data_IF_954550244282
#
_entry.id   IF_954550244282
#
_cell.length_a   1.000
_cell.length_b   1.000
_cell.length_c   1.000
_cell.angle_alpha   90.00
_cell.angle_beta   90.00
_cell.angle_gamma   90.00
#
_symmetry.space_group_name_H-M   'P 1'
#
loop_
_entity.id
_entity.type
_entity.pdbx_description
1 polymer ?
#
# COMPACT_ATOMS: atom_id res chain seq x y z
N UNK A 1 61.52 20.10 -8.43
CA UNK A 1 62.61 20.84 -9.37
C UNK A 1 61.86 22.18 -10.04
N UNK A 2 62.38 23.14 -10.06
CA UNK A 2 61.61 24.01 -11.08
C UNK A 2 61.65 23.80 -12.73
N UNK A 3 60.98 22.92 -13.40
CA UNK A 3 60.65 22.73 -14.70
C UNK A 3 60.26 23.66 -15.14
N UNK A 4 61.24 24.76 -16.12
CA UNK A 4 61.43 25.43 -16.98
C UNK A 4 60.99 25.21 -18.38
N UNK A 5 60.59 26.29 -19.32
CA UNK A 5 60.74 25.73 -20.88
C UNK A 5 61.42 24.90 -21.19
N UNK A 6 62.73 25.84 -20.84
CA UNK A 6 64.40 25.20 -21.62
C UNK A 6 64.56 23.64 -20.75
N UNK A 7 63.92 23.33 -19.46
CA UNK A 7 64.52 22.34 -19.21
C UNK A 7 63.50 21.20 -19.62
N UNK A 8 62.26 21.87 -20.16
CA UNK A 8 60.98 21.31 -20.64
C UNK A 8 61.82 20.24 -21.90
N UNK A 9 61.82 21.25 -22.70
CA UNK A 9 62.48 20.87 -24.19
C UNK A 9 63.62 20.39 -24.34
N UNK A 10 64.55 20.34 -23.31
CA UNK A 10 65.82 19.52 -23.42
C UNK A 10 65.60 17.75 -22.98
N UNK A 11 64.16 17.87 -21.74
CA UNK A 11 64.06 16.42 -21.52
C UNK A 11 63.26 15.57 -22.88
N UNK A 12 62.65 16.55 -23.62
CA UNK A 12 61.78 16.20 -24.97
C UNK A 12 62.94 15.79 -26.01
N UNK A 13 63.91 16.59 -26.15
CA UNK A 13 65.00 16.32 -26.79
C UNK A 13 65.84 14.85 -27.17
N UNK A 14 66.30 14.96 -25.43
CA UNK A 14 67.15 13.70 -24.70
C UNK A 14 65.49 12.60 -24.71
N UNK A 15 64.49 12.62 -24.65
CA UNK A 15 63.87 11.75 -24.44
C UNK A 15 63.78 11.11 -23.33
N UNK A 16 63.88 11.64 -22.30
CA UNK A 16 63.79 11.23 -20.46
C UNK A 16 62.56 11.52 -20.27
N UNK A 17 62.42 10.59 -19.11
CA UNK A 17 61.47 11.20 -18.06
C UNK A 17 61.88 12.56 -17.48
N UNK A 18 60.98 13.22 -17.13
CA UNK A 18 61.02 14.32 -16.81
C UNK A 18 60.41 14.87 -15.17
N UNK A 19 59.05 14.61 -15.09
CA UNK A 19 58.24 14.60 -13.69
C UNK A 19 58.19 13.74 -13.00
N UNK A 20 58.93 14.40 -11.91
CA UNK A 20 58.43 13.26 -10.50
C UNK A 20 57.74 14.06 -9.67
N UNK A 21 57.55 13.89 -8.38
CA UNK A 21 57.20 13.43 -7.30
C UNK A 21 57.27 15.00 -6.33
N UNK A 22 56.87 15.89 -6.46
CA UNK A 22 57.09 17.50 -5.64
C UNK A 22 57.33 18.60 -6.40
N UNK A 23 57.86 18.07 -8.13
CA UNK A 23 58.46 19.27 -9.05
C UNK A 23 57.46 20.09 -9.03
N UNK A 24 57.77 21.20 -9.56
CA UNK A 24 57.20 22.62 -9.73
C UNK A 24 57.14 23.35 -10.94
N UNK A 25 56.18 23.27 -12.24
CA UNK A 25 56.13 23.46 -13.02
C UNK A 25 55.94 25.39 -13.74
N UNK A 26 56.67 26.00 -14.13
CA UNK A 26 56.40 27.35 -14.60
C UNK A 26 54.68 27.22 -15.64
N UNK A 27 54.88 28.32 -15.32
CA UNK A 27 53.63 29.07 -16.47
C UNK A 27 54.08 29.01 -17.95
N UNK A 28 54.80 29.03 -18.68
CA UNK A 28 55.02 28.67 -20.49
C UNK A 28 54.86 27.13 -20.12
N UNK A 29 55.23 26.34 -19.25
CA UNK A 29 55.41 25.00 -19.62
C UNK A 29 53.89 24.38 -18.85
N UNK A 30 53.02 25.18 -18.25
CA UNK A 30 51.52 25.10 -18.26
C UNK A 30 50.79 25.17 -19.20
N UNK A 31 50.97 26.91 -19.87
CA UNK A 31 50.36 26.66 -21.26
C UNK A 31 50.62 25.98 -22.36
N UNK A 32 52.08 25.04 -22.48
CA UNK A 32 52.29 24.26 -23.41
C UNK A 32 51.57 23.33 -23.31
N UNK A 33 51.54 21.99 -21.55
CA UNK A 33 50.90 21.57 -21.46
C UNK A 33 49.51 21.42 -21.59
N UNK A 34 48.90 22.19 -21.16
CA UNK A 34 47.33 22.39 -21.64
C UNK A 34 46.78 23.52 -22.44
N UNK A 35 46.92 24.53 -22.55
CA UNK A 35 46.65 25.54 -23.16
C UNK A 35 46.98 26.07 -24.48
N UNK A 36 48.37 25.50 -25.07
CA UNK A 36 48.52 26.09 -26.06
C UNK A 36 47.74 25.46 -27.26
N UNK A 37 47.57 26.18 -28.45
CA UNK A 37 46.61 26.06 -29.36
C UNK A 37 47.44 25.14 -30.78
N UNK A 38 46.66 23.94 -30.82
CA UNK A 38 47.42 23.06 -31.76
C UNK A 38 47.72 23.57 -33.20
N UNK A 39 48.77 23.26 -33.89
CA UNK A 39 49.35 24.01 -34.99
C UNK A 39 48.93 23.52 -36.23
N UNK A 40 48.38 23.72 -37.21
CA UNK A 40 48.58 23.35 -38.91
C UNK A 40 49.97 22.92 -39.09
N UNK A 41 49.89 21.65 -39.55
CA UNK A 41 50.96 20.94 -40.19
C UNK A 41 50.69 19.89 -41.01
N UNK A 42 52.08 20.13 -42.11
CA UNK A 42 51.18 19.01 -43.31
C UNK A 42 52.06 17.73 -42.87
N UNK A 43 50.72 16.38 -42.79
CA UNK A 43 51.02 15.15 -42.98
C UNK A 43 52.00 14.96 -43.64
N UNK A 44 52.78 13.62 -43.12
CA UNK A 44 53.54 13.22 -44.78
C UNK A 44 52.39 12.20 -46.17
N UNK A 45 51.03 11.98 -45.62
CA UNK A 45 50.05 12.25 -46.30
C UNK A 45 49.56 13.26 -47.44
N UNK A 46 49.95 14.52 -47.70
CA UNK A 46 49.69 15.68 -48.27
C UNK A 46 48.48 15.97 -47.00
N UNK A 47 47.62 15.55 -46.47
CA UNK A 47 46.61 16.69 -45.40
C UNK A 47 47.38 17.31 -44.69
N UNK A 48 46.71 18.41 -44.29
CA UNK A 48 47.51 19.56 -42.90
C UNK A 48 46.22 18.84 -42.02
N UNK A 49 47.44 18.27 -40.84
CA UNK A 49 47.26 17.65 -39.30
C UNK A 49 46.59 18.94 -38.52
N UNK A 50 46.13 19.18 -37.82
CA UNK A 50 46.17 19.84 -35.95
C UNK A 50 47.28 19.09 -35.94
N UNK A 51 48.32 19.82 -35.50
CA UNK A 51 49.55 18.56 -33.97
C UNK A 51 49.69 19.50 -32.99
N UNK A 52 48.80 18.89 -31.89
CA UNK A 52 49.60 19.47 -30.76
C UNK A 52 50.87 19.87 -30.73
N UNK A 53 51.00 21.39 -29.89
CA UNK A 53 52.49 21.84 -29.25
C UNK A 53 53.17 20.85 -28.48
N UNK A 54 53.33 19.68 -28.12
CA UNK A 54 53.35 18.53 -27.17
C UNK A 54 52.83 17.60 -27.59
N UNK A 55 53.26 16.37 -28.06
CA UNK A 55 52.02 15.61 -28.71
C UNK A 55 51.89 14.39 -27.71
N UNK A 56 51.33 13.30 -27.43
CA UNK A 56 50.42 12.35 -26.84
C UNK A 56 51.76 11.58 -26.40
N UNK A 57 52.26 10.97 -27.47
CA UNK A 57 53.86 9.99 -27.49
C UNK A 57 54.75 10.78 -26.14
N UNK A 58 54.77 12.11 -26.40
CA UNK A 58 55.94 12.60 -25.75
C UNK A 58 55.59 13.08 -24.16
N UNK A 59 54.51 13.56 -24.22
CA UNK A 59 53.84 13.57 -23.37
C UNK A 59 54.22 12.16 -21.96
N UNK A 60 53.52 10.98 -22.83
CA UNK A 60 54.08 9.72 -22.23
C UNK A 60 55.25 9.46 -22.44
N UNK A 61 56.30 9.84 -22.55
CA UNK A 61 57.89 9.69 -22.31
C UNK A 61 58.33 10.44 -20.83
N UNK A 62 57.75 11.68 -21.01
CA UNK A 62 57.84 12.97 -19.89
C UNK A 62 57.27 11.76 -18.42
N UNK A 63 56.28 11.15 -18.78
CA UNK A 63 55.52 10.70 -17.85
C UNK A 63 55.87 9.46 -17.63
N UNK A 64 57.40 8.62 -18.13
CA UNK A 64 57.38 7.06 -18.32
C UNK A 64 56.94 6.39 -17.02
N UNK A 65 57.01 6.34 -16.60
CA UNK A 65 56.52 5.70 -14.89
C UNK A 65 55.23 5.41 -15.13
N UNK A 66 54.27 6.47 -15.49
CA UNK A 66 53.04 5.90 -15.43
C UNK A 66 52.51 4.57 -16.47
N UNK A 67 53.45 4.60 -17.46
CA UNK A 67 52.54 3.52 -18.02
C UNK A 67 52.95 2.01 -17.61
N UNK A 68 53.78 1.72 -16.65
CA UNK A 68 53.91 0.41 -16.05
C UNK A 68 52.69 0.58 -14.93
N UNK A 69 51.84 1.46 -14.37
CA UNK A 69 51.08 1.44 -13.65
C UNK A 69 49.49 1.95 -13.91
N UNK A 70 49.01 1.29 -15.50
CA UNK A 70 47.59 1.74 -15.12
C UNK A 70 46.56 0.33 -14.19
N UNK A 71 47.12 0.54 -13.01
CA UNK A 71 46.45 -1.06 -12.56
C UNK A 71 45.07 -0.03 -11.78
N UNK A 72 44.15 -0.81 -11.68
CA UNK A 72 42.64 -0.25 -11.10
C UNK A 72 42.94 0.28 -9.62
N UNK A 73 43.61 0.16 -9.37
CA UNK A 73 43.38 0.93 -7.77
C UNK A 73 43.47 2.71 -6.97
N UNK A 74 42.62 3.02 -6.70
CA UNK A 74 42.64 4.67 -6.53
C UNK A 74 42.99 5.45 -5.41
N UNK A 75 43.90 4.25 -4.29
CA UNK A 75 44.03 5.21 -3.36
C UNK A 75 45.44 5.41 -2.86
N UNK A 76 46.32 4.91 -3.61
CA UNK A 76 47.66 5.43 -3.40
C UNK A 76 49.17 5.97 -4.55
N UNK A 77 49.57 6.55 -4.09
CA UNK A 77 50.24 7.03 -5.26
C UNK A 77 50.09 7.92 -6.35
N UNK A 78 49.66 9.15 -6.44
CA UNK A 78 49.31 10.16 -7.79
C UNK A 78 50.69 10.79 -7.76
N UNK A 79 51.95 10.81 -8.15
CA UNK A 79 52.85 11.98 -8.56
C UNK A 79 52.05 13.42 -8.46
N UNK A 80 52.82 14.07 -7.77
CA UNK A 80 52.54 15.47 -7.04
C UNK A 80 53.15 16.30 -8.03
N UNK A 81 52.44 16.77 -9.35
CA UNK A 81 53.33 18.23 -9.87
C UNK A 81 52.66 19.16 -9.81
N UNK A 82 53.25 19.78 -8.59
CA UNK A 82 52.82 21.07 -8.13
C UNK A 82 53.03 22.35 -9.08
N UNK A 83 52.06 23.46 -9.04
CA UNK A 83 51.83 24.34 -9.99
C UNK A 83 51.35 25.64 -9.17
N UNK A 84 52.56 27.11 -9.23
CA UNK A 84 51.97 27.78 -8.04
C UNK A 84 51.04 29.29 -8.87
N UNK A 85 49.78 29.10 -8.04
CA UNK A 85 49.11 30.43 -8.38
C UNK A 85 49.28 31.35 -7.31
N UNK A 86 49.12 32.75 -7.86
CA UNK A 86 48.68 33.48 -7.04
C UNK A 86 47.41 33.68 -6.44
N UNK A 87 46.66 33.93 -5.42
CA UNK A 87 45.20 33.70 -5.19
C UNK A 87 44.60 35.85 -4.74
N UNK A 88 43.72 35.48 -5.72
CA UNK A 88 43.12 37.09 -6.43
C UNK A 88 42.37 37.62 -5.57
N UNK A 89 42.54 36.67 -4.06
CA UNK A 89 42.10 37.32 -2.85
C UNK A 89 42.92 37.84 -2.09
N UNK A 90 43.83 36.80 -1.03
CA UNK A 90 44.68 37.32 -0.07
C UNK A 90 46.13 37.94 -1.04
N UNK A 91 46.06 37.68 -2.43
CA UNK A 91 47.55 38.05 -3.04
C UNK A 91 48.61 36.56 -2.77
N UNK A 92 48.33 35.99 -1.86
CA UNK A 92 49.06 34.76 -1.41
C UNK A 92 49.56 33.91 -2.50
N UNK A 93 50.23 33.39 -2.82
CA UNK A 93 51.04 31.81 -3.56
C UNK A 93 50.07 30.63 -2.86
N UNK A 94 49.97 29.51 -3.47
CA UNK A 94 49.51 28.34 -3.11
C UNK A 94 49.71 27.34 -4.21
N UNK A 95 50.21 26.36 -3.58
CA UNK A 95 50.76 25.34 -4.77
C UNK A 95 49.17 24.54 -5.10
N UNK A 96 49.00 24.55 -6.87
CA UNK A 96 47.95 23.49 -6.93
C UNK A 96 48.69 22.11 -7.87
N UNK A 97 48.05 20.69 -7.16
CA UNK A 97 48.69 19.67 -7.33
C UNK A 97 47.68 19.06 -9.26
N UNK A 98 48.96 19.00 -9.97
CA UNK A 98 48.80 18.35 -11.26
C UNK A 98 48.64 17.07 -11.30
N UNK A 99 48.28 15.94 -11.53
CA UNK A 99 48.28 14.47 -11.94
C UNK A 99 49.33 14.53 -13.06
N UNK A 100 50.33 13.74 -13.23
CA UNK A 100 51.33 12.83 -13.94
C UNK A 100 49.64 12.43 -15.09
N UNK A 101 49.00 11.83 -14.66
CA UNK A 101 47.19 11.46 -15.62
C UNK A 101 46.73 12.57 -16.46
N UNK A 102 46.39 13.75 -15.69
CA UNK A 102 46.14 14.81 -15.87
C UNK A 102 47.01 15.66 -17.12
N UNK A 103 48.05 15.46 -17.50
CA UNK A 103 49.21 16.12 -18.13
C UNK A 103 48.94 15.19 -19.27
N UNK A 104 49.18 13.75 -19.26
CA UNK A 104 48.78 13.25 -20.26
C UNK A 104 47.61 12.85 -20.76
N UNK A 105 46.65 13.22 -20.28
CA UNK A 105 45.11 13.31 -21.31
C UNK A 105 44.83 14.89 -21.22
N UNK A 106 46.06 15.51 -21.22
CA UNK A 106 45.06 17.47 -21.02
C UNK A 106 44.00 17.69 -20.18
N UNK A 107 43.36 16.88 -19.42
CA UNK A 107 42.37 16.74 -18.52
C UNK A 107 42.37 18.22 -17.18
N UNK A 108 43.62 18.58 -17.06
CA UNK A 108 43.92 19.61 -15.62
C UNK A 108 42.92 20.92 -16.52
N UNK A 109 41.83 21.21 -15.31
CA UNK A 109 41.34 22.59 -15.19
C UNK A 109 41.68 23.14 -14.04
N UNK A 110 41.99 24.26 -13.57
CA UNK A 110 42.06 25.25 -12.26
C UNK A 110 40.37 25.11 -11.65
N UNK A 111 39.28 25.13 -12.30
CA UNK A 111 38.06 24.82 -11.65
C UNK A 111 38.23 23.97 -10.78
N UNK A 112 39.01 22.40 -11.02
CA UNK A 112 38.77 21.24 -10.57
C UNK A 112 39.21 21.56 -8.90
N UNK A 113 40.04 22.42 -8.66
CA UNK A 113 40.60 22.64 -7.44
C UNK A 113 39.85 23.87 -6.70
N UNK A 114 38.71 24.33 -7.09
CA UNK A 114 37.54 25.18 -6.47
C UNK A 114 36.34 24.61 -6.25
N UNK A 115 36.18 24.08 -5.25
CA UNK A 115 34.66 23.50 -4.59
C UNK A 115 33.95 24.08 -4.00
N UNK A 116 33.07 24.54 -4.70
CA UNK A 116 31.81 25.44 -4.10
C UNK A 116 30.75 24.85 -3.68
N UNK A 117 30.66 23.13 -3.45
CA UNK A 117 29.52 22.60 -3.41
C UNK A 117 28.83 22.31 -1.85
N UNK A 118 27.98 22.42 -1.58
CA UNK A 118 27.84 22.55 -0.23
C UNK A 118 26.20 21.32 0.08
N UNK A 119 27.25 20.97 1.16
CA UNK A 119 26.19 19.28 1.16
C UNK A 119 25.44 19.38 2.92
N UNK A 120 24.48 18.87 3.02
CA UNK A 120 23.88 18.22 1.86
C UNK A 120 22.57 19.09 1.72
N UNK A 121 22.32 20.00 0.61
CA UNK A 121 21.18 21.22 0.47
C UNK A 121 20.11 20.12 -0.67
N UNK A 122 19.24 20.05 0.06
CA UNK A 122 18.12 19.04 -0.72
C UNK A 122 17.69 19.63 -2.24
N UNK A 123 17.71 20.72 -2.39
CA UNK A 123 17.33 21.23 -3.05
C UNK A 123 18.85 21.98 -4.16
N UNK A 124 19.88 21.93 -3.43
CA UNK A 124 21.15 22.52 -4.05
C UNK A 124 20.84 24.19 -4.14
N UNK A 125 19.79 24.46 -3.20
CA UNK A 125 19.87 26.12 -3.82
C UNK A 125 20.93 27.21 -2.85
N UNK A 126 21.85 26.40 -1.55
CA UNK A 126 22.68 27.46 -1.03
C UNK A 126 23.77 26.86 -2.29
N UNK A 127 23.84 25.55 -3.11
CA UNK A 127 25.12 25.72 -3.64
C UNK A 127 24.62 26.58 -4.95
N UNK A 128 23.65 26.29 -5.76
CA UNK A 128 23.23 27.36 -6.71
C UNK A 128 23.49 29.36 -6.01
N UNK A 129 22.96 29.55 -5.04
CA UNK A 129 23.18 31.03 -4.63
C UNK A 129 24.93 31.40 -4.54
N UNK A 130 25.61 30.62 -3.71
CA UNK A 130 26.60 30.66 -3.50
C UNK A 130 27.74 31.00 -4.66
N UNK A 131 27.25 29.70 -5.66
CA UNK A 131 28.01 29.79 -6.62
C UNK A 131 27.38 31.06 -7.45
N UNK A 132 26.39 31.49 -7.84
CA UNK A 132 25.91 33.13 -8.41
C UNK A 132 26.87 33.98 -7.88
N UNK A 133 27.01 34.30 -6.71
CA UNK A 133 27.80 35.62 -5.64
C UNK A 133 29.58 34.79 -5.77
N UNK A 134 29.34 33.63 -5.70
CA UNK A 134 30.72 33.53 -6.48
C UNK A 134 31.38 34.28 -7.88
N UNK A 135 30.65 34.03 -8.51
CA UNK A 135 30.73 34.88 -10.20
C UNK A 135 30.29 36.09 -10.62
N UNK A 136 29.48 36.58 -9.52
CA UNK A 136 29.42 37.94 -9.25
C UNK A 136 30.81 39.04 -8.81
N UNK A 137 30.85 38.37 -7.65
CA UNK A 137 32.78 39.05 -6.93
C UNK A 137 33.38 38.38 -7.62
N UNK A 138 34.38 37.46 -8.30
CA UNK A 138 35.24 36.86 -8.52
C UNK A 138 35.47 36.97 -10.27
N UNK A 139 34.58 36.54 -11.08
CA UNK A 139 34.23 36.42 -12.26
C UNK A 139 33.63 35.10 -12.06
N UNK A 140 33.92 34.51 -13.73
CA UNK A 140 33.78 33.13 -13.76
C UNK A 140 34.61 31.78 -13.18
N UNK A 141 34.18 30.60 -12.33
CA UNK A 141 34.98 29.93 -11.29
C UNK A 141 35.52 29.06 -12.76
N UNK A 142 35.64 29.25 -13.86
CA UNK A 142 37.01 28.80 -14.62
C UNK A 142 37.98 29.69 -15.03
N UNK A 143 38.38 30.76 -14.97
CA UNK A 143 39.01 31.53 -14.72
C UNK A 143 39.72 32.81 -13.66
N UNK A 144 39.24 32.06 -12.87
CA UNK A 144 39.92 32.81 -10.52
C UNK A 144 40.48 32.09 -10.42
N UNK A 145 41.62 32.24 -9.92
CA UNK A 145 42.60 31.76 -9.12
C UNK A 145 42.27 32.58 -7.72
N UNK A 146 41.71 31.35 -6.90
CA UNK A 146 41.19 31.55 -5.61
C UNK A 146 41.77 30.68 -4.66
N UNK A 147 42.48 30.66 -3.88
CA UNK A 147 43.37 29.14 -2.96
C UNK A 147 42.03 29.08 -2.44
N UNK A 148 42.44 27.64 -1.71
CA UNK A 148 41.34 26.62 -1.09
C UNK A 148 40.75 27.72 0.55
N UNK A 149 41.60 28.23 0.83
CA UNK A 149 41.35 28.63 2.13
C UNK A 149 40.64 29.74 2.17
N UNK A 150 40.35 30.91 0.88
CA UNK A 150 39.89 31.51 0.42
C UNK A 150 37.99 31.64 -0.02
N UNK A 151 38.36 30.51 -0.36
CA UNK A 151 37.32 29.53 -1.19
C UNK A 151 36.04 29.29 0.45
N UNK A 152 37.03 28.69 0.80
CA UNK A 152 36.49 28.02 2.64
C UNK A 152 35.83 28.95 2.75
N UNK A 153 36.77 30.29 3.49
CA UNK A 153 36.13 31.27 4.25
C UNK A 153 34.79 31.96 3.43
N UNK A 154 35.03 32.27 1.95
CA UNK A 154 33.96 32.49 1.31
C UNK A 154 32.81 32.19 1.64
N UNK A 155 33.01 31.02 1.52
CA UNK A 155 31.81 29.97 1.53
C UNK A 155 30.94 29.65 2.93
N UNK A 156 31.98 29.82 3.95
CA UNK A 156 31.21 30.10 5.40
C UNK A 156 30.71 31.32 5.57
N UNK A 157 31.29 32.49 5.37
CA UNK A 157 30.71 33.75 5.42
C UNK A 157 29.36 33.96 4.50
N UNK A 158 29.61 33.65 3.49
CA UNK A 158 27.82 33.40 2.61
C UNK A 158 27.41 32.93 2.98
N UNK A 159 27.65 31.26 3.83
CA UNK A 159 26.54 30.59 4.15
C UNK A 159 26.01 31.07 5.65
N UNK A 160 26.64 31.61 6.25
CA UNK A 160 26.09 32.92 7.03
C UNK A 160 25.51 33.65 6.90
N UNK A 161 25.98 34.49 5.84
CA UNK A 161 24.95 35.52 5.47
C UNK A 161 23.43 35.41 4.99
N UNK A 162 23.37 34.06 4.22
CA UNK A 162 22.24 33.42 3.92
C UNK A 162 21.44 32.96 5.05
N UNK A 163 22.12 31.92 6.03
CA UNK A 163 21.45 31.98 7.24
C UNK A 163 20.27 32.69 7.94
N UNK A 164 21.35 33.95 8.26
CA UNK A 164 20.82 35.40 8.82
C UNK A 164 19.82 36.00 7.60
N UNK A 165 20.02 35.97 6.35
CA UNK A 165 18.94 36.39 5.45
C UNK A 165 17.63 35.74 5.79
N UNK A 166 17.61 34.33 5.89
CA UNK A 166 16.42 33.11 5.72
C UNK A 166 15.68 33.09 7.13
N UNK A 167 16.38 33.58 8.42
CA UNK A 167 15.56 33.99 9.18
C UNK A 167 14.95 35.28 9.66
N UNK A 168 15.14 36.03 8.54
CA UNK A 168 14.14 37.07 8.27
C UNK A 168 12.59 36.44 8.40
N UNK A 169 11.91 37.45 9.06
CA UNK A 169 10.32 37.48 8.85
C UNK A 169 9.75 37.89 7.35
N UNK A 170 10.28 38.98 7.26
CA UNK A 170 10.46 39.32 5.37
C UNK A 170 10.63 39.11 4.28
N UNK A 171 11.16 37.89 4.02
CA UNK A 171 12.16 36.92 3.56
C UNK A 171 11.38 37.00 2.23
N UNK A 172 9.88 36.27 2.44
CA UNK A 172 8.97 36.09 1.52
C UNK A 172 9.03 37.29 0.57
N UNK A 173 8.38 38.22 1.38
CA UNK A 173 7.80 40.07 0.78
C UNK A 173 9.11 40.43 0.05
N UNK A 174 10.24 39.92 0.67
CA UNK A 174 11.37 40.44 0.32
C UNK A 174 11.77 40.09 -1.25
N UNK A 175 11.30 38.66 -1.40
CA UNK A 175 11.76 38.10 -2.20
C UNK A 175 10.66 38.20 -3.55
N UNK A 176 9.28 38.25 -3.48
CA UNK A 176 8.11 39.05 -4.28
C UNK A 176 8.76 40.12 -4.63
N UNK A 177 9.23 41.08 -3.77
CA UNK A 177 9.66 42.74 -4.56
C UNK A 177 10.48 42.59 -5.06
N UNK A 178 11.75 41.39 -5.29
CA UNK A 178 12.76 41.89 -5.98
C UNK A 178 12.72 40.78 -6.82
N UNK A 179 11.56 40.66 -7.86
CA UNK A 179 11.32 39.74 -8.82
C UNK A 179 12.64 39.70 -9.92
N UNK A 180 12.70 40.72 -10.39
CA UNK A 180 13.62 41.35 -11.15
C UNK A 180 15.35 41.95 -10.91
N UNK A 181 15.16 41.05 -9.59
CA UNK A 181 16.80 41.56 -9.44
C UNK A 181 17.62 40.74 -9.37
N UNK A 182 18.63 40.80 -9.91
CA UNK A 182 20.13 39.78 -10.55
C UNK A 182 20.79 39.34 -9.15
N UNK A 183 20.27 39.55 -7.44
CA UNK A 183 20.44 39.45 -6.50
C UNK A 183 20.71 37.70 -6.38
N UNK A 184 22.07 37.19 -6.01
CA UNK A 184 22.55 35.36 -5.49
C UNK A 184 21.11 35.03 -4.50
N UNK A 185 20.34 35.93 -3.33
CA UNK A 185 19.81 35.70 -2.67
C UNK A 185 18.32 35.09 -3.19
N UNK A 186 18.20 35.38 -3.93
CA UNK A 186 16.86 35.02 -5.38
C UNK A 186 17.07 33.69 -4.86
N UNK A 187 18.10 32.91 -5.41
CA UNK A 187 18.01 31.32 -5.82
C UNK A 187 18.08 30.33 -4.19
N UNK A 188 18.22 31.42 -3.32
CA UNK A 188 17.90 30.91 -1.97
C UNK A 188 16.67 30.37 -1.73
N UNK A 189 15.68 30.64 -2.70
CA UNK A 189 14.38 29.98 -2.91
C UNK A 189 13.67 29.63 -4.47
N UNK A 190 12.65 28.54 -4.40
CA UNK A 190 12.33 27.82 -5.56
C UNK A 190 10.94 27.59 -5.22
N UNK A 191 10.41 27.83 -6.49
CA UNK A 191 8.96 28.36 -7.01
C UNK A 191 8.36 26.75 -7.79
N UNK A 192 7.30 26.27 -7.02
CA UNK A 192 6.44 25.53 -7.52
C UNK A 192 5.02 25.87 -7.52
N UNK A 193 4.43 26.05 -9.04
CA UNK A 193 3.29 26.73 -9.40
C UNK A 193 2.47 24.85 -9.10
N UNK A 194 1.25 25.64 -9.18
CA UNK A 194 -0.10 24.41 -8.69
C UNK A 194 -1.04 24.62 -10.19
N UNK A 195 -0.88 23.66 -10.67
CA UNK A 195 -2.09 23.89 -11.91
C UNK A 195 -3.24 22.73 -11.53
N UNK A 196 -4.19 23.80 -12.30
CA UNK A 196 -5.76 23.01 -12.89
C UNK A 196 -5.70 22.56 -13.69
N UNK A 197 -6.02 21.37 -14.01
CA UNK A 197 -6.51 20.75 -15.13
C UNK A 197 -8.30 20.84 -15.37
N UNK A 198 -8.75 21.61 -16.52
CA UNK A 198 -9.62 21.87 -16.93
C UNK A 198 -9.78 20.59 -17.81
N UNK A 199 -11.80 20.08 -18.05
CA UNK A 199 -11.58 19.11 -18.98
C UNK A 199 -11.84 19.25 -19.96
N UNK A 200 -11.25 20.20 -21.05
CA UNK A 200 -11.10 20.35 -22.55
C UNK A 200 -9.54 19.73 -22.33
N UNK A 201 -8.28 19.47 -21.41
CA UNK A 201 -7.67 19.51 -21.15
C UNK A 201 -6.60 20.36 -20.47
N UNK A 202 -6.93 21.76 -21.09
CA UNK A 202 -6.03 22.92 -20.50
C UNK A 202 -5.28 22.97 -19.21
N UNK A 203 -4.19 22.78 -18.90
CA UNK A 203 -3.96 23.46 -17.45
C UNK A 203 -3.91 24.69 -17.45
N UNK A 204 -4.42 25.98 -15.85
CA UNK A 204 -4.16 26.45 -15.93
C UNK A 204 -3.37 26.80 -14.40
N UNK A 205 -2.80 27.52 -14.24
CA UNK A 205 -1.73 28.43 -13.37
C UNK A 205 -3.05 29.05 -11.98
N UNK A 206 -2.64 28.05 -10.74
CA UNK A 206 -4.15 27.53 -9.57
C UNK A 206 -3.40 27.96 -8.31
N UNK A 207 -2.12 29.41 -8.38
CA UNK A 207 -1.47 29.13 -7.04
C UNK A 207 0.22 28.91 -7.25
N UNK A 208 1.12 29.49 -6.23
CA UNK A 208 2.31 29.19 -6.26
C UNK A 208 2.84 28.51 -5.23
N UNK A 209 3.86 28.14 -4.45
CA UNK A 209 4.30 27.19 -3.47
C UNK A 209 6.02 28.18 -3.30
N UNK A 210 6.21 28.77 -2.65
CA UNK A 210 7.51 29.09 -2.44
C UNK A 210 8.15 28.28 -1.65
N UNK A 211 9.07 27.78 -1.31
CA UNK A 211 9.99 27.38 -1.01
C UNK A 211 11.50 27.89 -0.51
N UNK A 212 11.95 28.21 0.56
CA UNK A 212 12.75 28.77 0.74
C UNK A 212 14.37 27.24 1.33
N UNK A 213 15.57 27.64 1.41
CA UNK A 213 16.96 27.18 1.60
C UNK A 213 16.61 26.33 3.03
N UNK A 214 15.89 27.23 4.01
CA UNK A 214 16.17 26.52 5.15
C UNK A 214 14.93 25.38 5.58
N UNK A 215 14.28 25.60 4.31
CA UNK A 215 12.85 24.37 4.20
C UNK A 215 11.68 25.17 4.69
N UNK A 216 11.42 26.51 5.03
CA UNK A 216 10.14 27.41 5.57
C UNK A 216 9.69 27.56 3.79
N UNK A 217 7.93 27.30 4.27
CA UNK A 217 7.28 27.43 3.05
C UNK A 217 6.66 28.70 3.27
N UNK A 218 5.69 29.24 1.71
CA UNK A 218 5.32 30.38 1.57
C UNK A 218 4.09 29.82 0.39
N UNK A 219 2.78 30.19 0.33
CA UNK A 219 2.01 29.98 -0.31
C UNK A 219 1.01 31.11 -0.65
N UNK A 220 0.82 31.24 -1.84
CA UNK A 220 -0.56 32.48 -2.23
C UNK A 220 -1.74 32.30 -1.58
N UNK A 221 -2.99 32.88 -1.90
CA UNK A 221 -3.94 32.87 -1.43
C UNK A 221 -4.80 32.28 -2.60
N UNK A 222 -4.17 31.64 -3.68
CA UNK A 222 -4.73 31.00 -4.89
C UNK A 222 -4.34 29.66 -4.50
N UNK A 223 -3.14 29.53 -3.63
CA UNK A 223 -2.68 28.00 -3.56
C UNK A 223 -3.38 27.34 -2.49
N UNK A 224 -3.42 27.96 -1.15
CA UNK A 224 -4.43 27.64 -0.37
C UNK A 224 -6.21 27.58 -0.68
N UNK A 225 -6.56 28.25 -1.57
CA UNK A 225 -7.78 27.88 -2.28
C UNK A 225 -8.11 26.89 -2.90
N UNK A 226 -7.09 26.44 -3.90
CA UNK A 226 -6.85 25.42 -4.57
C UNK A 226 -7.08 23.80 -3.36
N UNK A 227 -6.14 23.87 -2.43
CA UNK A 227 -6.01 23.08 -1.80
C UNK A 227 -7.28 22.79 -0.83
N UNK A 228 -7.92 23.95 -0.51
CA UNK A 228 -9.41 23.59 0.23
C UNK A 228 -10.26 22.87 -0.61
N UNK A 229 -10.20 23.37 -1.72
CA UNK A 229 -10.90 23.12 -2.59
C UNK A 229 -10.99 21.04 -3.29
N UNK A 230 -9.78 21.13 -3.13
CA UNK A 230 -9.04 19.54 -3.52
C UNK A 230 -9.12 18.91 -1.92
N UNK A 231 -9.08 19.00 -1.16
CA UNK A 231 -9.77 18.47 -0.14
C UNK A 231 -11.47 18.62 -0.14
N UNK A 232 -11.85 19.34 -0.35
CA UNK A 232 -13.35 19.21 -0.06
C UNK A 232 -13.91 18.53 -0.71
N UNK A 233 -13.28 17.82 -2.27
CA UNK A 233 -13.24 17.40 -3.69
C UNK A 233 -12.98 15.79 -3.16
N UNK A 234 -12.00 15.28 -2.41
CA UNK A 234 -11.55 13.85 -2.01
C UNK A 234 -12.06 14.12 -0.72
N UNK A 235 -12.91 15.05 0.30
CA UNK A 235 -13.93 14.43 1.11
C UNK A 235 -15.42 13.78 0.95
N UNK A 236 -16.16 14.99 -0.22
CA UNK A 236 -16.83 14.54 -1.16
C UNK A 236 -16.97 12.91 -1.51
N UNK A 237 -15.61 12.72 -2.49
CA UNK A 237 -15.66 11.57 -2.89
C UNK A 237 -15.70 10.38 -1.90
N UNK A 238 -15.03 10.63 -0.57
CA UNK A 238 -15.17 9.65 0.37
C UNK A 238 -16.34 9.08 0.74
N UNK A 239 -17.13 10.38 1.12
CA UNK A 239 -18.32 10.05 1.52
C UNK A 239 -19.43 9.44 0.24
N UNK A 240 -19.38 9.61 -0.84
CA UNK A 240 -19.89 9.13 -1.64
C UNK A 240 -19.61 7.56 -2.07
N UNK A 241 -18.33 6.59 -1.72
CA UNK A 241 -17.86 5.77 -1.16
C UNK A 241 -18.08 5.06 -0.33
N UNK A 242 -18.48 5.80 0.91
CA UNK A 242 -19.05 5.17 2.20
C UNK A 242 -20.55 5.30 1.98
N UNK A 243 -21.43 5.90 1.46
CA UNK A 243 -22.77 5.85 0.92
C UNK A 243 -23.40 4.32 0.53
N UNK A 244 -22.40 4.85 -0.97
CA UNK A 244 -22.41 3.42 -1.81
C UNK A 244 -22.23 2.18 -0.91
N UNK A 245 -21.07 2.08 -0.25
CA UNK A 245 -20.43 1.07 0.61
C UNK A 245 -21.76 0.35 1.69
N UNK A 246 -22.58 1.48 2.30
CA UNK A 246 -23.95 1.79 2.92
C UNK A 246 -24.80 0.28 2.05
N UNK A 247 -25.06 1.19 1.39
CA UNK A 247 -26.34 0.76 0.16
C UNK A 247 -26.08 -0.97 0.33
N UNK A 248 -24.77 -0.97 -0.06
CA UNK A 248 -24.75 -2.52 -0.52
C UNK A 248 -24.76 -3.41 0.68
N UNK A 249 -24.58 -3.18 1.74
CA UNK A 249 -24.86 -3.83 3.57
C UNK A 249 -26.27 -3.99 3.77
N UNK A 250 -27.02 -2.87 3.27
CA UNK A 250 -28.08 -2.86 3.63
C UNK A 250 -29.20 -3.50 2.37
N UNK A 251 -28.83 -3.97 1.37
CA UNK A 251 -29.39 -4.76 -0.08
C UNK A 251 -28.63 -6.21 0.41
N UNK A 252 -27.64 -6.07 1.08
CA UNK A 252 -27.23 -7.96 1.26
C UNK A 252 -28.08 -8.46 2.56
N UNK A 253 -28.41 -7.05 3.78
CA UNK A 253 -29.00 -7.59 5.04
C UNK A 253 -30.62 -8.00 4.43
N UNK A 254 -31.03 -7.09 3.55
CA UNK A 254 -32.40 -6.86 2.95
C UNK A 254 -32.93 -8.90 2.69
N UNK A 255 -31.95 -8.88 1.76
CA UNK A 255 -31.38 -10.55 1.18
C UNK A 255 -31.39 -11.24 2.14
N UNK A 256 -30.70 -11.58 2.87
CA UNK A 256 -30.70 -11.95 4.32
C UNK A 256 -31.74 -12.48 4.86
N UNK A 257 -32.71 -11.01 5.13
CA UNK A 257 -34.20 -11.10 5.69
C UNK A 257 -35.05 -11.70 4.99
N UNK A 258 -35.05 -11.85 3.74
CA UNK A 258 -36.07 -12.23 2.79
C UNK A 258 -35.41 -13.94 2.89
N UNK A 259 -34.30 -14.12 2.69
CA UNK A 259 -33.95 -15.63 2.59
C UNK A 259 -34.51 -16.43 3.90
N UNK A 260 -34.13 -15.24 5.41
CA UNK A 260 -34.82 -15.85 6.51
C UNK A 260 -35.97 -16.25 6.29
N UNK A 261 -37.00 -15.28 6.22
CA UNK A 261 -38.37 -15.53 5.82
C UNK A 261 -38.99 -16.33 4.63
N UNK A 262 -38.26 -16.57 3.67
CA UNK A 262 -38.51 -17.87 3.31
C UNK A 262 -38.15 -19.17 3.51
N UNK A 263 -37.23 -19.37 4.38
CA UNK A 263 -37.08 -20.85 5.18
C UNK A 263 -37.95 -20.87 6.43
N UNK A 264 -38.54 -20.45 6.77
CA UNK A 264 -39.68 -20.01 7.92
C UNK A 264 -40.70 -20.31 7.34
N UNK A 265 -41.36 -19.85 6.35
CA UNK A 265 -42.35 -20.14 5.57
C UNK A 265 -42.70 -21.90 5.18
N UNK A 266 -41.31 -21.62 4.43
CA UNK A 266 -41.15 -23.67 3.75
C UNK A 266 -41.41 -24.62 5.49
N UNK A 267 -40.49 -24.16 5.95
CA UNK A 267 -40.91 -25.06 7.37
C UNK A 267 -41.99 -24.92 7.87
N UNK A 268 -42.65 -24.46 8.12
CA UNK A 268 -44.33 -24.36 8.65
C UNK A 268 -45.48 -24.95 7.40
N UNK A 269 -44.78 -24.78 6.31
CA UNK A 269 -45.64 -25.54 5.17
C UNK A 269 -44.99 -27.16 5.55
N UNK A 270 -43.73 -27.33 6.23
CA UNK A 270 -43.49 -28.90 5.77
C UNK A 270 -44.13 -29.74 7.06
N UNK A 271 -44.44 -28.50 8.60
CA UNK A 271 -45.27 -29.12 9.26
C UNK A 271 -46.54 -29.27 9.12
N UNK A 272 -47.15 -28.53 8.37
CA UNK A 272 -48.90 -28.20 7.95
C UNK A 272 -49.53 -30.04 7.10
N UNK A 273 -48.53 -30.74 7.28
CA UNK A 273 -49.08 -32.33 6.35
C UNK A 273 -50.61 -32.56 7.30
N UNK A 274 -51.03 -33.46 6.34
CA UNK A 274 -52.36 -34.00 7.03
C UNK A 274 -51.84 -35.19 7.68
N UNK A 275 -51.23 -35.41 8.44
CA UNK A 275 -50.54 -36.48 9.20
C UNK A 275 -49.67 -35.92 10.46
N UNK A 276 -49.86 -34.20 10.21
CA UNK A 276 -49.27 -33.76 11.52
C UNK A 276 -50.39 -33.32 12.42
N UNK A 277 -51.26 -32.62 11.40
CA UNK A 277 -52.45 -32.24 11.85
C UNK A 277 -53.48 -33.61 12.19
N UNK A 278 -53.19 -34.34 12.08
CA UNK A 278 -54.36 -35.56 12.74
C UNK A 278 -53.66 -36.14 13.57
N UNK A 279 -52.12 -35.88 13.50
CA UNK A 279 -51.08 -36.13 15.28
C UNK A 279 -52.17 -35.46 16.15
N UNK A 280 -51.62 -34.16 16.34
CA UNK A 280 -52.17 -32.73 17.07
C UNK A 280 -53.79 -32.86 17.28
N UNK A 281 -54.36 -32.84 16.09
CA UNK A 281 -55.78 -33.41 16.41
C UNK A 281 -56.33 -34.34 17.73
N UNK A 282 -55.76 -35.66 16.88
CA UNK A 282 -56.06 -37.09 17.57
C UNK A 282 -55.64 -37.42 18.75
N UNK A 283 -54.31 -37.70 18.52
CA UNK A 283 -52.85 -38.04 19.56
C UNK A 283 -52.28 -37.45 20.17
N UNK A 284 -52.95 -36.02 20.56
CA UNK A 284 -52.07 -35.26 21.55
C UNK A 284 -53.32 -35.30 23.14
N UNK A 285 -52.52 -35.80 24.05
CA UNK A 285 -53.41 -35.94 25.21
C UNK A 285 -54.59 -34.31 25.65
N UNK A 286 -54.12 -33.36 25.07
CA UNK A 286 -54.08 -31.90 25.60
C UNK A 286 -54.76 -31.50 24.60
N UNK A 287 -55.49 -32.02 23.64
CA UNK A 287 -56.69 -32.14 22.34
C UNK A 287 -57.76 -31.53 22.77
N UNK A 288 -58.24 -30.36 22.45
CA UNK A 288 -59.93 -30.01 22.87
C UNK A 288 -60.80 -30.54 22.23
N UNK A 289 -60.95 -31.70 21.70
CA UNK A 289 -61.94 -32.34 20.53
C UNK A 289 -63.57 -33.15 21.51
N UNK A 290 -64.17 -32.85 21.21
CA UNK A 290 -65.83 -33.65 21.04
C UNK A 290 -65.47 -34.54 20.90
N UNK A 291 -65.03 -35.64 21.55
CA UNK A 291 -65.46 -37.38 20.96
C UNK A 291 -66.64 -37.76 21.14
N UNK A 292 -67.83 -37.13 21.22
CA UNK A 292 -69.20 -37.23 21.30
C UNK A 292 -70.05 -36.69 19.89
N UNK A 293 -68.89 -36.44 19.07
CA UNK A 293 -69.07 -35.91 17.77
C UNK A 293 -68.74 -37.29 16.81
N UNK A 294 -70.02 -37.34 15.80
CA UNK A 294 -69.96 -38.06 15.16
C UNK A 294 -68.88 -37.89 13.72
N UNK A 295 -68.71 -37.12 13.46
CA UNK A 295 -67.45 -36.51 12.78
C UNK A 295 -66.38 -36.58 12.97
N UNK A 296 -66.06 -36.21 13.91
CA UNK A 296 -64.87 -36.23 14.46
C UNK A 296 -64.37 -37.99 14.82
N UNK A 297 -65.64 -38.89 15.29
CA UNK A 297 -65.55 -40.13 15.03
C UNK A 297 -64.71 -40.95 14.01
N UNK A 298 -65.47 -40.19 13.01
CA UNK A 298 -65.27 -41.05 11.64
C UNK A 298 -63.66 -40.82 10.75
N UNK A 299 -63.64 -39.35 11.23
CA UNK A 299 -62.28 -39.17 10.78
C UNK A 299 -60.77 -39.40 11.70
N UNK A 300 -61.42 -39.73 13.10
CA UNK A 300 -60.17 -40.54 14.14
C UNK A 300 -59.98 -41.59 13.47
N UNK A 301 -60.99 -42.48 12.75
CA UNK A 301 -60.95 -44.00 12.51
C UNK A 301 -60.52 -44.28 11.14
N UNK A 302 -60.80 -43.39 10.51
CA UNK A 302 -60.59 -43.78 9.16
C UNK A 302 -60.53 -42.16 8.08
N UNK A 303 -59.02 -41.63 8.54
CA UNK A 303 -58.16 -40.27 8.35
C UNK A 303 -57.93 -40.28 7.18
N UNK A 304 -57.97 -39.56 6.19
CA UNK A 304 -57.72 -39.46 4.37
C UNK A 304 -56.51 -38.70 4.62
N UNK A 305 -55.36 -39.14 3.86
CA UNK A 305 -54.40 -38.47 2.84
C UNK A 305 -52.92 -38.59 4.22
N UNK A 306 -53.32 -39.42 5.34
CA UNK A 306 -52.12 -39.53 6.26
C UNK A 306 -51.13 -40.48 5.95
N UNK A 307 -50.50 -40.23 6.87
CA UNK A 307 -48.90 -41.70 7.50
C UNK A 307 -48.77 -42.02 8.02
N UNK A 308 -49.87 -43.37 7.75
CA UNK A 308 -50.11 -44.56 9.05
C UNK A 308 -48.63 -44.76 9.80
N UNK A 309 -47.10 -44.65 9.09
CA UNK A 309 -46.23 -44.99 9.74
C UNK A 309 -45.41 -44.43 10.83
N UNK A 310 -46.15 -43.25 10.78
CA UNK A 310 -45.57 -41.74 11.25
C UNK A 310 -46.26 -41.76 12.24
N UNK A 311 -47.78 -41.77 12.12
CA UNK A 311 -48.62 -41.96 12.95
C UNK A 311 -48.24 -43.11 14.63
N UNK A 312 -47.66 -44.16 13.78
CA UNK A 312 -47.34 -45.39 14.58
C UNK A 312 -46.35 -45.07 15.58
N UNK A 313 -44.85 -44.48 14.69
CA UNK A 313 -44.29 -44.26 15.35
C UNK A 313 -44.42 -43.06 16.43
N UNK A 314 -45.08 -41.97 16.20
CA UNK A 314 -45.61 -40.90 17.01
C UNK A 314 -45.78 -41.74 18.34
N UNK A 315 -47.06 -42.32 18.20
CA UNK A 315 -47.80 -43.02 19.27
C UNK A 315 -47.00 -43.29 20.38
N UNK A 316 -45.89 -44.80 19.43
CA UNK A 316 -45.39 -45.31 20.13
C UNK A 316 -44.16 -45.05 20.72
N UNK A 317 -43.85 -43.71 20.61
CA UNK A 317 -42.75 -43.18 21.54
C UNK A 317 -43.11 -42.61 22.57
N UNK A 318 -44.35 -41.74 22.60
CA UNK A 318 -45.41 -41.33 23.22
C UNK A 318 -46.50 -41.90 23.95
N UNK A 319 -46.61 -43.57 24.04
CA UNK A 319 -47.56 -44.61 24.37
C UNK A 319 -48.34 -44.18 25.09
N UNK A 320 -47.62 -44.00 26.43
CA UNK A 320 -48.47 -43.78 28.00
C UNK A 320 -49.21 -42.15 27.74
N UNK A 321 -48.97 -41.15 26.76
CA UNK A 321 -49.39 -40.28 26.41
C UNK A 321 -50.71 -40.11 25.62
N UNK A 322 -50.20 -41.54 24.09
CA UNK A 322 -51.10 -41.86 23.16
C UNK A 322 -52.47 -42.37 24.36
N UNK A 323 -52.21 -43.02 25.07
CA UNK A 323 -53.36 -43.76 25.76
C UNK A 323 -53.72 -42.87 26.79
N UNK A 324 -54.09 -41.67 26.77
CA UNK A 324 -54.71 -40.66 27.56
C UNK A 324 -55.50 -39.60 25.96
N UNK A 325 -55.30 -39.58 24.82
CA UNK A 325 -55.62 -38.72 23.94
C UNK A 325 -57.13 -39.24 23.53
N UNK A 326 -57.86 -38.25 22.81
CA UNK A 326 -58.90 -38.38 22.25
C UNK A 326 -58.91 -39.89 21.01
N UNK A 327 -57.88 -40.35 20.70
CA UNK A 327 -57.89 -41.24 19.22
C UNK A 327 -57.91 -42.62 20.36
N UNK A 328 -57.37 -42.78 21.65
CA UNK A 328 -57.93 -43.95 22.43
C UNK A 328 -58.80 -44.26 23.23
N UNK A 329 -59.16 -43.01 23.72
CA UNK A 329 -60.62 -42.85 24.12
C UNK A 329 -61.93 -43.47 23.10
N UNK A 330 -61.52 -42.84 22.07
CA UNK A 330 -62.18 -43.23 20.49
C UNK A 330 -62.53 -44.72 20.33
N UNK A 331 -61.50 -44.92 20.33
CA UNK A 331 -60.93 -46.55 19.62
C UNK A 331 -61.51 -47.44 21.12
N UNK A 332 -61.12 -47.32 22.42
CA UNK A 332 -61.68 -47.97 23.33
C UNK A 332 -63.10 -47.32 23.82
N UNK A 333 -63.96 -46.37 23.48
CA UNK A 333 -64.99 -46.83 22.94
C UNK A 333 -65.86 -47.52 22.04
N UNK A 334 -65.35 -47.27 21.03
CA UNK A 334 -65.18 -48.67 19.72
C UNK A 334 -65.66 -49.89 20.07
N UNK A 335 -64.21 -50.25 21.43
CA UNK A 335 -64.59 -51.79 21.36
C UNK A 335 -65.12 -52.42 22.59
N UNK A 336 -65.72 -51.45 23.47
CA UNK A 336 -66.74 -51.52 24.26
C UNK A 336 -68.61 -51.91 23.59
N UNK A 337 -67.74 -50.87 22.56
CA UNK A 337 -69.16 -50.66 21.94
C UNK A 337 -69.68 -52.28 21.22
N UNK A 338 -68.25 -52.44 20.48
CA UNK A 338 -68.41 -53.79 20.13
C UNK A 338 -68.82 -55.08 20.54
N UNK A 339 -67.91 -55.07 21.82
CA UNK A 339 -68.56 -56.25 22.65
C UNK A 339 -70.02 -55.91 23.70
N UNK A 340 -70.46 -55.28 23.00
CA UNK A 340 -72.01 -54.97 23.90
C UNK A 340 -71.85 -54.62 25.11
N UNK A 341 -70.51 -53.55 25.43
CA UNK A 341 -70.26 -53.43 26.81
C UNK A 341 -70.60 -54.24 27.88
N UNK A 342 -69.84 -56.08 27.63
CA UNK A 342 -69.91 -56.85 28.18
C UNK A 342 -68.12 -57.33 28.13
N UNK A 343 -67.71 -57.41 29.05
CA UNK A 343 -66.40 -58.59 29.38
C UNK A 343 -66.69 -59.63 28.51
N UNK A 344 -65.79 -59.85 27.65
CA UNK A 344 -65.85 -60.97 26.24
C UNK A 344 -65.82 -62.60 27.12
N UNK A 345 -64.71 -62.38 28.22
CA UNK A 345 -64.27 -63.87 28.89
C UNK A 345 -65.90 -64.06 29.79
N UNK A 346 -66.08 -62.95 30.27
CA UNK A 346 -67.08 -63.90 31.87
C UNK A 346 -68.23 -62.71 32.03
N UNK A 347 -68.87 -61.63 30.50
CA UNK A 347 -69.61 -61.04 30.18
C UNK A 347 -70.36 -60.22 31.18
N UNK A 348 -69.40 -59.80 32.53
CA UNK A 348 -69.66 -58.70 33.20
C UNK A 348 -69.35 -57.78 32.49
N UNK A 349 -70.54 -56.56 33.44
CA UNK A 349 -70.66 -55.40 32.72
C UNK A 349 -69.86 -53.95 33.22
N UNK A 350 -69.16 -54.44 34.63
CA UNK A 350 -68.32 -53.71 35.51
C UNK A 350 -67.10 -53.50 34.92
N UNK A 351 -66.42 -52.18 35.45
CA UNK A 351 -65.04 -52.02 35.42
C UNK A 351 -64.46 -52.41 34.16
N UNK A 352 -64.99 -51.85 32.64
CA UNK A 352 -64.77 -52.80 31.81
C UNK A 352 -63.44 -51.53 30.69
N UNK A 353 -62.12 -51.95 30.47
CA UNK A 353 -61.28 -51.80 30.29
C UNK A 353 -60.52 -52.81 28.93
N UNK A 354 -59.54 -52.17 28.10
CA UNK A 354 -59.19 -52.76 26.75
C UNK A 354 -58.14 -53.28 27.44
N UNK A 355 -58.16 -54.57 27.10
CA UNK A 355 -56.55 -55.31 26.71
C UNK A 355 -56.35 -55.47 24.95
N UNK A 356 -55.11 -55.68 24.97
CA UNK A 356 -54.11 -55.31 23.53
C UNK A 356 -54.05 -57.44 23.70
N UNK A 357 -54.31 -57.74 22.56
CA UNK A 357 -54.21 -59.30 22.75
C UNK A 357 -52.63 -59.45 21.84
N UNK A 358 -52.54 -57.98 21.11
CA UNK A 358 -51.04 -58.13 20.26
C UNK A 358 -50.68 -56.38 20.42
N UNK A 359 -49.23 -56.57 20.46
CA UNK A 359 -49.10 -54.55 20.30
C UNK A 359 -48.01 -53.98 18.61
N UNK A 360 -48.46 -55.44 17.79
CA UNK A 360 -47.80 -54.85 16.27
C UNK A 360 -48.76 -54.34 16.25
N UNK A 361 -50.02 -53.55 15.99
CA UNK A 361 -50.49 -52.23 15.59
C UNK A 361 -50.52 -51.22 16.68
N UNK A 362 -49.70 -51.10 17.70
CA UNK A 362 -49.62 -50.11 18.91
C UNK A 362 -49.15 -48.71 18.62
N UNK A 363 -50.25 -47.66 19.09
CA UNK A 363 -50.13 -46.44 18.14
C UNK A 363 -51.23 -46.50 16.76
N UNK A 364 -51.59 -47.73 16.30
CA UNK A 364 -52.18 -47.18 15.26
C UNK A 364 -53.91 -48.62 15.08
N UNK A 365 -54.06 -48.54 16.24
CA UNK A 365 -55.24 -49.80 16.88
C UNK A 365 -56.49 -49.98 16.09
N UNK A 366 -56.62 -48.33 15.66
CA UNK A 366 -58.15 -48.10 14.96
C UNK A 366 -58.10 -49.18 13.53
N UNK A 367 -56.42 -49.52 12.85
CA UNK A 367 -56.66 -50.32 11.78
C UNK A 367 -56.60 -51.62 12.17
N UNK A 368 -56.67 -52.05 13.36
CA UNK A 368 -56.54 -53.78 13.86
C UNK A 368 -57.35 -53.99 14.77
N UNK A 369 -58.58 -53.61 15.11
CA UNK A 369 -59.26 -53.85 16.12
C UNK A 369 -59.38 -54.97 16.90
N UNK A 370 -59.51 -56.00 15.98
CA UNK A 370 -58.83 -57.78 16.20
C UNK A 370 -57.94 -57.97 16.67
N UNK A 371 -56.94 -56.96 17.41
CA UNK A 371 -55.86 -57.23 18.39
C UNK A 371 -56.40 -56.58 19.68
N UNK A 372 -57.33 -56.05 19.81
CA UNK A 372 -58.29 -55.55 20.75
C UNK A 372 -59.28 -56.10 21.87
N UNK A 373 -59.57 -56.26 22.91
CA UNK A 373 -60.57 -57.39 23.36
C UNK A 373 -61.14 -55.71 24.98
N UNK A 374 -62.44 -56.23 25.18
CA UNK A 374 -62.85 -55.71 26.25
C UNK A 374 -63.26 -56.64 27.52
N UNK A 375 -62.36 -56.20 28.66
CA UNK A 375 -62.53 -57.29 29.57
C UNK A 375 -62.84 -56.49 30.74
N UNK A 376 -63.10 -57.39 31.87
CA UNK A 376 -63.58 -56.15 33.21
C UNK A 376 -62.40 -56.23 34.35
N UNK A 377 -62.17 -55.82 35.14
CA UNK A 377 -60.71 -55.09 35.82
C UNK A 377 -60.30 -56.54 35.68
N UNK A 378 -60.84 -57.45 36.41
CA UNK A 378 -60.37 -59.09 36.95
C UNK A 378 -60.24 -59.65 35.73
N UNK A 379 -60.98 -59.73 34.71
CA UNK A 379 -60.17 -60.64 33.68
C UNK A 379 -59.08 -59.86 32.98
N UNK A 380 -58.51 -58.82 33.17
CA UNK A 380 -57.84 -58.31 32.64
C UNK A 380 -56.59 -58.43 33.51
N UNK A 381 -56.64 -58.31 34.62
CA UNK A 381 -55.38 -58.56 35.27
C UNK A 381 -54.88 -60.25 35.36
N UNK A 382 -55.96 -60.75 35.37
CA UNK A 382 -55.62 -62.09 35.13
C UNK A 382 -54.58 -62.74 33.93
N UNK A 383 -55.11 -61.99 32.67
CA UNK A 383 -54.14 -62.59 31.53
C UNK A 383 -53.01 -61.66 31.45
N UNK A 384 -52.85 -60.44 32.23
CA UNK A 384 -51.27 -60.17 32.82
C UNK A 384 -50.66 -61.15 33.62
N UNK A 385 -51.27 -62.28 33.79
CA UNK A 385 -50.50 -62.97 35.38
C UNK A 385 -50.92 -62.33 36.57
N UNK A 386 -51.66 -60.74 36.64
CA UNK A 386 -52.16 -60.43 38.15
C UNK A 386 -52.99 -60.63 39.08
#
# INVERSE_FOLDING_TARGET
MLITRDILNKALEDKVPLFHDGDYIDDDVLYDLFYAQPILKDLPNGKKGLRTLIPRSDRNILCAELNGYMSNSPKDVFDKIYYTLRCKLCNKTFPVRITKGQIINRTFKISNYINISVNPDRYYLFTKAVRELYNIKFGNVYNTYVCKSCVEKFVSDTMQEASEFLERKDKFDWFLFHENSDDWKRKLFRIEEAHFRLDNGKEIEDGKIYRAANGDIWADEKYTEWQKRNEEARNHKRKLEEIRRQQKLDEEAERERTRKANELFLARHQSNTPTQRYIDRFCNKHSDIDITDEENHREALSPEGVNYEVIQKHNSKLYKEYLQSPLWKIISSKVKWNANYRCEKCGSNKNLVVHHTSYEFKGIEFLAFHTLQCLCSKCHEKEHGR
#
